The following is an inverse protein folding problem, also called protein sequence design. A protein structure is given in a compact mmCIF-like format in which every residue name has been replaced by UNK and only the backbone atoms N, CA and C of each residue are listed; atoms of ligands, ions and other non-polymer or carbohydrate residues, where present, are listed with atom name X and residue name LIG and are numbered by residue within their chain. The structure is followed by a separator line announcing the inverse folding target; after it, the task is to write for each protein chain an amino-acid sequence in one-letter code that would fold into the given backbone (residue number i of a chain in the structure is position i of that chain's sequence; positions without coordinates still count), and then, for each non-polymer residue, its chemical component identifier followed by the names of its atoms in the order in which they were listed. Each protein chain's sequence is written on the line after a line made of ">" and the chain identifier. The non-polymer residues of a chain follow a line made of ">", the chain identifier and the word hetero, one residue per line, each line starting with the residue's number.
data_IF_240699017889
#
_entry.id   IF_240699017889
#
_cell.length_a   1.000
_cell.length_b   1.000
_cell.length_c   1.000
_cell.angle_alpha   90.00
_cell.angle_beta   90.00
_cell.angle_gamma   90.00
#
_symmetry.space_group_name_H-M   'P 1'
#
loop_
_entity.id
_entity.type
_entity.pdbx_description
1 polymer ?
#
# COMPACT_ATOMS: atom_id res chain seq x y z
N UNK A 1 -31.02 36.80 -4.35
CA UNK A 1 -30.51 35.42 -4.93
C UNK A 1 -28.97 35.43 -4.40
N UNK A 2 -29.23 34.60 -3.14
CA UNK A 2 -28.16 34.11 -2.68
C UNK A 2 -27.98 32.39 -3.46
N UNK A 3 -27.01 32.62 -4.15
CA UNK A 3 -26.11 31.33 -4.84
C UNK A 3 -25.83 30.73 -3.15
N UNK A 4 -26.47 29.58 -3.13
CA UNK A 4 -25.81 28.33 -2.69
C UNK A 4 -25.23 26.96 -3.17
N UNK A 5 -23.91 27.58 -3.03
CA UNK A 5 -23.06 26.69 -3.78
C UNK A 5 -22.90 25.53 -2.76
N UNK A 6 -23.81 24.58 -2.94
CA UNK A 6 -24.01 23.38 -2.92
C UNK A 6 -22.54 22.38 -3.10
N UNK A 7 -21.09 22.38 -1.78
CA UNK A 7 -20.56 21.36 -1.82
C UNK A 7 -20.93 20.13 -1.39
N UNK A 8 -20.95 19.24 -2.91
CA UNK A 8 -21.58 17.82 -2.64
C UNK A 8 -20.43 17.08 -2.10
N UNK A 9 -20.40 16.98 -0.73
CA UNK A 9 -19.83 16.18 -0.01
C UNK A 9 -19.54 14.98 -1.35
N UNK A 10 -18.26 14.30 -1.50
CA UNK A 10 -17.98 13.18 -2.81
C UNK A 10 -18.31 11.98 -1.69
N UNK A 11 -19.17 11.44 -2.00
CA UNK A 11 -19.55 9.75 -0.90
C UNK A 11 -18.41 9.24 -1.20
N UNK A 12 -18.41 8.20 -0.05
CA UNK A 12 -17.51 6.68 -0.42
C UNK A 12 -17.84 6.27 -1.37
N UNK A 13 -16.79 5.51 -1.98
CA UNK A 13 -17.07 4.57 -2.92
C UNK A 13 -16.75 3.60 -2.92
N UNK A 14 -17.74 2.43 -2.45
CA UNK A 14 -17.22 0.87 -2.52
C UNK A 14 -17.24 -0.62 -3.13
N UNK A 15 -16.79 -0.82 -4.27
CA UNK A 15 -16.77 -1.78 -4.79
C UNK A 15 -16.07 -3.20 -3.83
N UNK A 16 -16.09 -4.39 -5.03
CA UNK A 16 -15.50 -5.57 -5.14
C UNK A 16 -13.75 -5.56 -4.53
N UNK A 17 -13.25 -4.64 -5.83
CA UNK A 17 -12.08 -4.39 -5.74
C UNK A 17 -11.25 -3.39 -4.81
N UNK A 18 -11.74 -2.52 -4.49
CA UNK A 18 -11.38 -0.81 -3.57
C UNK A 18 -12.51 -0.69 -3.02
N UNK A 19 -11.90 0.45 -2.10
CA UNK A 19 -12.90 1.74 -1.23
C UNK A 19 -11.90 2.27 -1.44
N UNK A 20 -13.11 4.02 -2.21
CA UNK A 20 -12.61 4.95 -2.03
C UNK A 20 -12.99 6.06 -1.01
N UNK A 21 -11.89 6.76 -0.23
CA UNK A 21 -12.82 7.51 0.73
C UNK A 21 -12.53 9.26 0.64
N UNK A 22 -12.83 9.98 -0.18
CA UNK A 22 -12.70 10.77 -0.47
C UNK A 22 -12.12 12.04 0.53
N UNK A 23 -11.26 12.88 0.53
CA UNK A 23 -11.09 13.55 2.06
C UNK A 23 -11.89 14.66 1.87
N UNK A 24 -12.39 15.66 3.21
CA UNK A 24 -13.26 16.26 3.80
C UNK A 24 -12.96 17.87 3.04
N UNK A 25 -11.59 17.87 2.68
CA UNK A 25 -11.13 18.94 2.62
C UNK A 25 -10.07 19.03 1.40
N UNK A 26 -10.09 19.84 0.22
CA UNK A 26 -9.55 20.14 -0.66
C UNK A 26 -7.92 19.68 -0.13
N UNK A 27 -7.18 18.66 -0.67
CA UNK A 27 -5.57 18.40 -0.49
C UNK A 27 -5.01 17.53 -2.19
N UNK A 28 -3.90 17.85 -2.57
CA UNK A 28 -3.11 17.22 -3.30
C UNK A 28 -2.90 15.87 -2.51
N UNK A 29 -2.85 15.57 -1.74
CA UNK A 29 -2.38 14.19 -1.19
C UNK A 29 -3.66 12.80 -1.14
N UNK A 30 -2.69 11.68 -1.88
CA UNK A 30 -3.81 10.82 -1.52
C UNK A 30 -2.78 9.30 -0.79
N UNK A 31 -3.48 8.72 -0.03
CA UNK A 31 -3.18 7.84 0.91
C UNK A 31 -3.05 6.42 0.28
N UNK A 32 -2.77 5.41 -0.20
CA UNK A 32 -2.93 3.97 -0.95
C UNK A 32 -2.62 3.07 0.29
N UNK A 33 -3.53 2.00 0.58
CA UNK A 33 -3.68 0.60 1.03
C UNK A 33 -4.26 -0.19 0.23
N UNK A 34 -2.29 -0.75 -0.17
CA UNK A 34 -2.81 -1.57 -1.35
C UNK A 34 -3.11 -3.53 -0.35
N UNK A 35 -2.91 -3.53 0.44
CA UNK A 35 -2.36 -4.84 1.77
C UNK A 35 -3.25 -5.12 2.47
N UNK A 36 -4.22 -4.40 2.76
CA UNK A 36 -4.80 -4.19 4.12
C UNK A 36 -6.38 -5.01 3.56
N UNK A 37 -6.66 -5.58 2.69
CA UNK A 37 -8.28 -6.30 1.88
C UNK A 37 -8.00 -7.49 2.58
N UNK A 38 -9.21 -7.78 2.88
CA UNK A 38 -9.26 -9.49 2.73
C UNK A 38 -10.16 -10.22 2.46
N UNK A 39 -10.86 -9.90 1.73
CA UNK A 39 -12.01 -10.17 0.43
C UNK A 39 -11.53 -10.77 -0.65
N UNK A 40 -11.84 -12.65 -0.65
CA UNK A 40 -11.17 -13.41 -1.27
C UNK A 40 -12.20 -13.58 -2.21
N UNK A 41 -12.15 -13.56 -3.76
CA UNK A 41 -13.66 -13.95 -4.63
C UNK A 41 -13.43 -15.64 -4.53
N UNK A 42 -14.73 -16.72 -4.34
CA UNK A 42 -14.50 -17.91 -3.70
C UNK A 42 -13.76 -18.72 -5.28
N UNK A 43 -14.15 -18.04 -6.35
CA UNK A 43 -13.52 -18.94 -7.37
C UNK A 43 -11.78 -18.73 -7.73
N UNK A 44 -11.00 -18.01 -6.37
CA UNK A 44 -9.89 -17.81 -6.01
C UNK A 44 -8.86 -18.38 -4.98
N UNK A 45 -10.04 -18.49 -4.12
CA UNK A 45 -10.12 -19.12 -2.73
C UNK A 45 -8.45 -20.30 -2.62
N UNK A 46 -7.65 -19.81 -1.72
CA UNK A 46 -6.18 -20.83 -1.94
C UNK A 46 -6.75 -21.55 -0.70
N UNK A 47 -6.20 -22.56 -1.00
CA UNK A 47 -6.67 -23.93 0.28
C UNK A 47 -5.84 -23.76 1.43
N UNK A 48 -4.93 -23.31 1.19
CA UNK A 48 -4.50 -22.57 2.65
C UNK A 48 -5.37 -22.30 3.69
N UNK A 49 -5.10 -22.05 5.18
CA UNK A 49 -6.01 -21.80 6.52
C UNK A 49 -5.95 -20.25 6.40
N UNK A 50 -6.55 -19.67 6.58
CA UNK A 50 -7.18 -18.54 6.57
C UNK A 50 -6.14 -17.23 7.81
N UNK A 51 -5.52 -18.15 8.40
CA UNK A 51 -4.47 -17.67 9.59
C UNK A 51 -2.98 -17.79 8.38
N UNK A 52 -2.84 -18.58 7.51
CA UNK A 52 -1.75 -18.89 6.54
C UNK A 52 -1.69 -17.46 5.94
N UNK A 53 -3.25 -17.11 4.97
CA UNK A 53 -3.45 -16.38 4.00
C UNK A 53 -2.83 -14.73 4.58
N UNK A 54 -3.28 -14.99 5.80
CA UNK A 54 -3.43 -13.36 6.86
C UNK A 54 -1.82 -12.58 7.21
N UNK A 55 -0.88 -14.22 7.14
CA UNK A 55 0.21 -13.63 7.14
C UNK A 55 1.08 -12.37 6.58
N UNK A 56 0.40 -12.18 5.20
CA UNK A 56 1.09 -11.46 4.22
C UNK A 56 -0.23 -10.28 4.31
N UNK A 57 -0.77 -9.49 4.80
CA UNK A 57 -1.35 -8.34 4.36
C UNK A 57 -0.68 -7.39 5.76
N UNK A 58 -1.24 -6.39 5.38
CA UNK A 58 -0.76 -5.35 6.40
C UNK A 58 -2.06 -5.10 6.83
N UNK A 59 -2.70 -5.68 8.22
CA UNK A 59 -3.27 -5.81 9.00
C UNK A 59 -3.68 -4.57 9.61
N UNK A 60 -4.96 -3.57 9.65
CA UNK A 60 -5.25 -2.37 10.01
C UNK A 60 -4.95 -1.36 9.61
N UNK A 61 -3.93 -1.17 8.54
CA UNK A 61 -3.71 -0.03 8.21
C UNK A 61 -4.37 0.70 7.47
N UNK A 62 -5.27 0.46 6.75
CA UNK A 62 -6.61 1.10 6.68
C UNK A 62 -7.52 1.57 8.15
N UNK A 63 -7.48 1.30 8.79
CA UNK A 63 -7.66 1.72 10.11
C UNK A 63 -7.04 2.91 11.31
N UNK A 64 -5.49 2.91 10.45
CA UNK A 64 -4.73 4.17 11.14
C UNK A 64 -4.45 5.07 9.75
N UNK A 65 -4.63 5.18 8.31
CA UNK A 65 -4.57 6.03 7.92
C UNK A 65 -6.68 6.97 7.50
N UNK A 66 -7.23 6.02 8.09
CA UNK A 66 -8.33 6.60 7.61
C UNK A 66 -8.81 7.73 8.24
N UNK A 67 -8.75 7.94 9.23
CA UNK A 67 -8.44 9.16 10.25
C UNK A 67 -8.31 10.92 9.25
N UNK A 68 -7.39 10.54 8.64
CA UNK A 68 -6.72 11.54 7.76
C UNK A 68 -7.61 12.24 6.63
N UNK A 69 -8.87 10.92 6.56
CA UNK A 69 -9.79 11.91 5.72
C UNK A 69 -10.62 13.40 6.14
N UNK A 70 -10.31 13.56 7.43
CA UNK A 70 -10.77 14.38 8.19
C UNK A 70 -9.73 15.79 7.67
N UNK A 71 -8.68 15.69 7.69
CA UNK A 71 -7.64 16.54 6.98
C UNK A 71 -7.44 17.07 5.33
N UNK A 72 -8.30 15.71 4.79
CA UNK A 72 -7.98 16.13 3.21
C UNK A 72 -7.61 15.15 2.27
N UNK A 73 -7.04 13.98 2.81
CA UNK A 73 -6.38 13.03 2.58
C UNK A 73 -7.32 12.30 1.66
N UNK A 74 -7.27 11.81 0.35
CA UNK A 74 -7.89 10.78 -0.60
C UNK A 74 -7.49 9.43 0.03
N UNK A 75 -8.36 8.79 0.98
CA UNK A 75 -7.92 7.46 0.78
C UNK A 75 -8.13 6.42 0.00
N UNK A 76 -7.30 5.29 -1.06
CA UNK A 76 -7.93 4.12 -1.36
C UNK A 76 -7.05 3.19 -1.03
N UNK A 77 -8.10 2.02 -0.86
CA UNK A 77 -7.98 0.48 -0.09
C UNK A 77 -8.46 -0.39 -1.19
N UNK A 78 -7.22 -1.52 -1.14
CA UNK A 78 -7.60 -2.43 -2.05
C UNK A 78 -8.77 -3.49 -0.89
N UNK A 79 -9.62 -3.65 -1.78
CA UNK A 79 -10.68 -5.00 -0.89
C UNK A 79 -10.15 -6.16 -0.84
N UNK A 80 -9.65 -6.49 -1.67
CA UNK A 80 -8.42 -7.94 -2.14
C UNK A 80 -7.05 -8.14 -1.01
N UNK A 81 -6.80 -8.94 -0.60
CA UNK A 81 -5.45 -9.20 -0.33
C UNK A 81 -4.30 -9.57 -1.48
N UNK A 82 -2.91 -8.88 -0.90
CA UNK A 82 -1.66 -9.33 -1.61
C UNK A 82 -1.70 -11.07 -2.42
N UNK A 83 -2.73 -11.86 -1.24
CA UNK A 83 -2.34 -13.33 -1.72
C UNK A 83 -3.15 -13.57 -2.91
N UNK A 84 -3.73 -12.70 -2.96
CA UNK A 84 -4.58 -13.13 -4.47
C UNK A 84 -4.15 -12.53 -5.40
N UNK A 85 -3.49 -11.30 -5.43
CA UNK A 85 -2.95 -10.60 -6.72
C UNK A 85 -1.90 -9.10 -5.79
N UNK A 86 -1.03 -9.27 -5.65
CA UNK A 86 -0.36 -8.08 -5.24
C UNK A 86 0.06 -6.54 -6.11
N UNK A 87 -0.73 -5.35 -5.79
CA UNK A 87 -0.48 -4.75 -6.49
C UNK A 87 0.85 -4.01 -6.26
N UNK A 88 1.95 -3.87 -5.27
CA UNK A 88 3.12 -3.59 -5.45
C UNK A 88 3.99 -4.52 -5.58
N UNK A 89 3.42 -5.48 -6.52
CA UNK A 89 4.80 -6.13 -7.10
C UNK A 89 4.21 -5.87 -8.86
N UNK A 90 5.78 -5.62 -10.01
CA UNK A 90 5.46 -5.82 -11.03
C UNK A 90 4.68 -7.18 -12.01
N UNK A 91 3.82 -6.95 -12.73
CA UNK A 91 3.30 -7.90 -13.56
C UNK A 91 4.15 -9.26 -14.05
N UNK A 92 5.54 -9.04 -14.47
CA UNK A 92 6.22 -9.93 -13.97
C UNK A 92 7.09 -10.25 -13.45
N UNK A 93 6.77 -10.12 -12.06
CA UNK A 93 7.39 -10.63 -10.88
C UNK A 93 6.65 -12.03 -10.32
N UNK A 94 6.61 -13.11 -11.21
CA UNK A 94 6.11 -14.29 -11.12
C UNK A 94 7.33 -15.34 -11.41
N UNK A 95 6.76 -16.12 -10.30
CA UNK A 95 7.91 -17.50 -10.64
C UNK A 95 6.87 -18.31 -11.58
N UNK A 96 8.15 -18.73 -12.77
CA UNK A 96 7.62 -19.49 -13.61
C UNK A 96 7.08 -21.34 -13.14
N UNK A 97 8.14 -21.46 -12.15
CA UNK A 97 7.84 -22.90 -12.04
C UNK A 97 6.51 -22.67 -11.04
N UNK A 98 5.87 -21.93 -10.60
CA UNK A 98 4.16 -22.28 -10.13
C UNK A 98 3.38 -22.30 -11.25
N UNK A 99 3.69 -22.44 -12.20
CA UNK A 99 2.67 -22.05 -13.43
C UNK A 99 2.53 -23.63 -13.32
N UNK A 100 0.76 -23.84 -14.59
CA UNK A 100 0.47 -24.74 -15.05
C UNK A 100 0.99 -24.99 -16.35
N UNK A 101 1.38 -23.77 -17.13
CA UNK A 101 1.84 -23.60 -18.70
C UNK A 101 2.64 -22.55 -18.92
N UNK A 102 3.14 -22.67 -19.66
CA UNK A 102 4.27 -21.40 -20.29
C UNK A 102 3.17 -19.40 -20.55
N UNK A 103 4.01 -18.96 -19.40
CA UNK A 103 3.79 -17.28 -18.92
C UNK A 103 3.37 -16.91 -20.92
N UNK A 104 2.78 -15.82 -21.08
CA UNK A 104 2.84 -15.45 -22.39
C UNK A 104 3.74 -14.26 -22.68
N UNK A 105 4.69 -13.94 -21.91
CA UNK A 105 5.42 -13.08 -22.10
C UNK A 105 6.61 -13.24 -21.05
N UNK A 106 7.45 -12.65 -21.12
CA UNK A 106 9.21 -12.63 -20.80
C UNK A 106 8.70 -12.69 -19.13
N UNK A 107 8.64 -13.07 -18.49
CA UNK A 107 9.19 -13.34 -16.63
C UNK A 107 10.56 -12.50 -16.25
N UNK A 108 10.08 -11.67 -15.21
CA UNK A 108 11.95 -11.19 -14.73
C UNK A 108 11.41 -11.37 -13.29
N UNK A 109 11.33 -12.32 -12.34
CA UNK A 109 11.30 -12.38 -11.33
C UNK A 109 11.96 -11.60 -10.14
N UNK A 110 12.20 -11.06 -8.99
CA UNK A 110 13.07 -10.53 -8.25
C UNK A 110 13.61 -11.84 -7.26
N UNK A 111 14.72 -11.98 -7.03
CA UNK A 111 15.34 -13.04 -6.57
C UNK A 111 14.72 -12.71 -5.07
N UNK A 112 14.55 -11.73 -4.36
CA UNK A 112 13.63 -11.52 -3.04
C UNK A 112 12.47 -11.87 -3.02
N UNK A 113 11.48 -12.06 -4.37
CA UNK A 113 10.09 -12.80 -4.33
C UNK A 113 10.27 -13.96 -4.31
N UNK A 114 11.29 -14.36 -4.96
CA UNK A 114 11.38 -16.01 -5.46
C UNK A 114 11.75 -16.82 -4.22
N UNK A 115 12.92 -16.43 -3.25
CA UNK A 115 12.72 -16.54 -2.07
C UNK A 115 11.86 -16.47 -1.08
N UNK A 116 10.61 -15.60 -0.95
CA UNK A 116 10.05 -15.28 0.15
C UNK A 116 8.23 -15.87 -0.36
N UNK A 117 8.83 -16.18 -1.51
CA UNK A 117 7.28 -16.43 -2.10
C UNK A 117 6.03 -15.21 -2.21
N UNK A 118 6.80 -14.30 -2.58
CA UNK A 118 6.15 -12.79 -2.79
C UNK A 118 5.96 -11.99 -3.67
N UNK A 119 5.80 -12.48 -4.77
CA UNK A 119 5.74 -12.26 -6.29
C UNK A 119 4.80 -11.58 -6.17
N UNK A 120 4.40 -11.37 -7.41
CA UNK A 120 2.69 -10.69 -8.08
C UNK A 120 1.46 -11.84 -7.31
N UNK A 121 1.95 -12.89 -7.92
CA UNK A 121 0.69 -14.07 -6.80
C UNK A 121 1.61 -14.35 -5.39
N UNK A 122 1.06 -14.63 -4.00
CA UNK A 122 2.06 -15.51 -3.02
C UNK A 122 1.72 -16.78 -3.12
N UNK A 123 2.75 -17.01 -3.26
CA UNK A 123 2.77 -18.64 -2.97
C UNK A 123 3.09 -19.30 -1.68
N UNK A 124 3.58 -18.45 -0.89
CA UNK A 124 4.21 -18.91 0.71
C UNK A 124 3.61 -17.82 1.40
N UNK A 125 2.92 -18.67 2.74
CA UNK A 125 2.49 -17.65 3.90
C UNK A 125 4.00 -16.32 4.07
N UNK A 126 4.14 -15.76 5.34
CA UNK A 126 5.50 -15.48 6.33
C UNK A 126 6.26 -16.38 6.77
N UNK A 127 5.32 -17.44 7.17
CA UNK A 127 5.99 -18.97 7.84
C UNK A 127 6.69 -19.72 6.82
N UNK A 128 6.58 -19.54 5.52
CA UNK A 128 7.16 -20.22 4.50
C UNK A 128 6.03 -21.28 4.50
N UNK A 129 4.77 -21.68 5.05
CA UNK A 129 4.08 -22.47 4.65
C UNK A 129 3.30 -22.03 3.05
N UNK A 130 3.32 -23.34 2.08
CA UNK A 130 2.66 -23.46 0.88
C UNK A 130 1.37 -22.56 0.85
N UNK A 131 0.76 -21.59 0.19
CA UNK A 131 -0.20 -21.45 -0.32
C UNK A 131 -1.27 -22.62 -0.95
N UNK A 132 -0.99 -22.46 -1.91
CA UNK A 132 -1.67 -23.38 -2.93
C UNK A 132 -0.87 -24.88 -3.00
N UNK A 133 -2.06 -25.70 -3.53
CA UNK A 133 -1.66 -27.35 -3.43
C UNK A 133 -1.36 -27.61 -5.57
N UNK A 134 -0.35 -27.52 -5.92
CA UNK A 134 -0.06 -27.58 -7.00
C UNK A 134 0.45 -26.13 -7.57
N UNK A 135 0.19 -26.28 -9.30
CA UNK A 135 0.61 -24.87 -9.81
C UNK A 135 -0.52 -24.41 -10.22
N UNK A 136 -0.59 -22.82 -10.36
CA UNK A 136 -1.06 -22.05 -10.36
C UNK A 136 -2.00 -21.62 -11.84
N UNK A 137 -3.46 -22.11 -12.44
CA UNK A 137 -3.63 -21.60 -14.01
C UNK A 137 -2.98 -20.44 -14.40
N UNK A 138 -2.30 -20.28 -15.30
CA UNK A 138 -2.24 -19.07 -16.00
C UNK A 138 -3.26 -18.33 -16.48
N UNK A 139 -4.43 -18.84 -17.06
CA UNK A 139 -5.94 -18.17 -17.18
C UNK A 139 -6.06 -17.41 -15.87
N UNK A 140 -6.27 -18.04 -14.64
CA UNK A 140 -6.61 -17.56 -13.31
C UNK A 140 -5.42 -16.10 -13.10
N UNK A 141 -4.44 -16.56 -13.63
CA UNK A 141 -3.21 -15.37 -13.18
C UNK A 141 -3.46 -14.44 -13.97
N UNK A 142 -3.92 -14.33 -15.41
CA UNK A 142 -4.54 -13.46 -15.94
C UNK A 142 -5.96 -12.65 -15.41
N UNK A 143 -6.68 -13.26 -14.82
CA UNK A 143 -8.07 -12.87 -14.91
C UNK A 143 -8.04 -12.12 -13.01
N UNK A 144 -7.17 -12.54 -12.02
CA UNK A 144 -6.65 -11.53 -11.33
C UNK A 144 -6.21 -10.21 -11.81
N UNK A 145 -5.06 -10.73 -12.67
CA UNK A 145 -4.43 -9.05 -13.17
C UNK A 145 -6.01 -8.31 -14.05
N UNK A 146 -6.01 -8.73 -15.16
CA UNK A 146 -7.69 -7.74 -15.39
C UNK A 146 -8.78 -7.22 -14.57
N UNK A 147 -9.25 -8.34 -13.37
CA UNK A 147 -10.27 -8.18 -12.55
C UNK A 147 -9.92 -7.05 -11.27
N UNK A 148 -8.88 -7.43 -11.05
CA UNK A 148 -8.20 -6.51 -9.78
C UNK A 148 -6.82 -5.91 -9.93
N UNK A 149 -6.09 -6.34 -10.48
CA UNK A 149 -4.62 -5.52 -10.27
C UNK A 149 -4.93 -4.14 -11.30
N UNK A 150 -5.12 -4.62 -12.66
CA UNK A 150 -5.40 -3.43 -13.53
C UNK A 150 -6.11 -2.30 -13.12
N UNK A 151 -7.50 -2.69 -12.35
CA UNK A 151 -8.46 -1.77 -11.78
C UNK A 151 -7.94 -0.75 -10.84
N UNK A 152 -7.56 -1.66 -9.85
CA UNK A 152 -6.37 -0.74 -9.02
C UNK A 152 -5.71 0.46 -8.95
N UNK A 153 -4.71 -0.19 -10.19
CA UNK A 153 -3.67 0.82 -10.74
C UNK A 153 -4.16 2.05 -11.63
N UNK A 154 -5.80 2.00 -11.85
CA UNK A 154 -6.24 2.40 -12.87
C UNK A 154 -6.49 4.03 -11.86
N UNK A 155 -7.71 3.20 -10.96
CA UNK A 155 -8.34 3.93 -10.03
C UNK A 155 -7.40 5.40 -9.03
N UNK A 156 -6.03 4.75 -9.36
CA UNK A 156 -4.85 5.56 -8.55
C UNK A 156 -4.60 6.54 -9.31
N UNK A 157 -4.15 5.84 -10.30
CA UNK A 157 -3.94 6.64 -11.73
C UNK A 157 -4.66 8.26 -11.85
N UNK A 158 -5.76 7.34 -12.07
CA UNK A 158 -6.78 8.80 -11.98
C UNK A 158 -7.16 9.54 -11.13
N UNK A 159 -7.23 9.08 -9.74
CA UNK A 159 -6.76 9.86 -8.58
C UNK A 159 -5.91 10.81 -8.45
N UNK A 160 -4.44 10.66 -8.49
CA UNK A 160 -3.14 11.54 -8.89
C UNK A 160 -3.43 12.25 -9.92
N UNK A 161 -3.56 11.98 -11.23
CA UNK A 161 -3.83 12.64 -12.27
C UNK A 161 -4.81 14.16 -11.52
N UNK A 162 -6.03 13.95 -11.65
CA UNK A 162 -6.79 14.34 -10.97
C UNK A 162 -5.97 15.53 -9.60
N UNK A 163 -6.13 14.85 -8.87
CA UNK A 163 -5.05 15.79 -8.09
C UNK A 163 -4.24 16.64 -8.45
N UNK A 164 -2.99 16.02 -9.49
CA UNK A 164 -2.19 16.78 -9.99
C UNK A 164 -2.86 18.51 -11.07
N UNK A 165 -3.64 17.97 -11.71
CA UNK A 165 -4.56 18.92 -12.55
C UNK A 165 -5.24 20.29 -11.17
N UNK A 166 -5.67 19.81 -10.63
CA UNK A 166 -6.20 20.81 -9.47
C UNK A 166 -5.44 21.34 -8.85
N UNK A 167 -4.51 20.88 -8.43
CA UNK A 167 -3.12 21.49 -7.23
C UNK A 167 -1.80 21.81 -8.15
N UNK A 168 -1.69 21.62 -9.05
CA UNK A 168 -0.33 21.29 -10.15
C UNK A 168 0.47 20.39 -9.27
N UNK A 169 0.01 19.78 -8.68
CA UNK A 169 1.05 18.51 -7.92
C UNK A 169 0.17 17.22 -7.50
N UNK A 170 0.66 16.18 -7.19
CA UNK A 170 0.24 15.26 -6.58
C UNK A 170 0.81 14.41 -5.43
N UNK A 171 0.45 14.30 -4.31
CA UNK A 171 1.47 13.59 -3.34
C UNK A 171 0.79 12.15 -2.91
N UNK A 172 1.66 10.84 -3.35
CA UNK A 172 0.95 9.79 -2.61
C UNK A 172 1.79 9.24 -1.58
N UNK A 173 1.37 8.93 -0.64
CA UNK A 173 1.34 7.81 0.48
C UNK A 173 1.06 6.05 0.62
N UNK A 174 2.10 5.59 -0.04
CA UNK A 174 1.76 4.24 -0.20
C UNK A 174 2.16 3.31 1.05
N UNK A 175 0.93 3.13 2.12
CA UNK A 175 1.12 2.67 3.03
C UNK A 175 0.82 0.78 3.57
N UNK A 176 2.24 0.56 4.33
CA UNK A 176 2.11 -0.85 4.55
C UNK A 176 2.55 -0.73 5.86
N UNK A 177 2.36 -1.90 6.38
CA UNK A 177 3.28 -2.90 7.41
C UNK A 177 4.45 -3.80 7.32
N UNK A 178 5.13 -4.08 7.83
CA UNK A 178 6.17 -5.08 9.05
C UNK A 178 6.00 -5.61 9.75
N UNK A 179 7.05 -6.93 9.55
CA UNK A 179 6.82 -7.59 11.29
C UNK A 179 8.04 -6.86 11.98
N UNK A 180 7.86 -6.96 13.40
CA UNK A 180 9.11 -6.32 14.06
C UNK A 180 10.41 -7.08 14.20
N UNK A 181 10.47 -8.38 13.67
CA UNK A 181 11.32 -8.97 13.35
C UNK A 181 11.68 -9.28 12.40
N UNK A 182 12.58 -9.28 11.36
CA UNK A 182 12.72 -9.91 10.36
C UNK A 182 13.12 -11.62 10.10
N UNK A 183 12.10 -11.87 9.05
CA UNK A 183 11.28 -13.58 8.97
C UNK A 183 12.98 -13.95 9.28
N UNK A 184 13.82 -14.21 8.36
CA UNK A 184 15.31 -14.66 7.42
C UNK A 184 16.34 -14.53 8.57
N UNK A 185 16.30 -13.20 9.19
CA UNK A 185 17.87 -12.77 9.64
C UNK A 185 17.44 -12.86 11.04
N UNK A 186 16.45 -13.02 11.46
CA UNK A 186 16.08 -12.73 12.99
C UNK A 186 16.34 -11.21 13.47
N UNK A 187 16.27 -9.84 12.32
CA UNK A 187 16.77 -8.79 12.79
C UNK A 187 15.78 -7.54 13.22
N UNK A 188 15.82 -7.10 14.17
CA UNK A 188 14.78 -6.39 14.85
C UNK A 188 14.76 -4.64 12.98
N UNK A 189 13.66 -4.78 12.58
CA UNK A 189 13.25 -3.67 11.89
C UNK A 189 13.05 -2.34 12.55
N UNK A 190 13.32 -1.31 12.13
CA UNK A 190 13.03 0.35 12.44
C UNK A 190 11.75 0.18 12.76
N UNK A 191 11.30 1.04 13.65
CA UNK A 191 9.71 1.30 13.94
C UNK A 191 9.03 1.92 12.87
N UNK A 192 9.50 2.60 11.90
CA UNK A 192 9.08 3.19 10.24
C UNK A 192 10.27 3.47 9.57
N UNK A 193 9.74 2.61 8.55
CA UNK A 193 10.83 2.90 7.04
C UNK A 193 10.04 3.61 6.29
N UNK A 194 10.63 4.60 5.59
CA UNK A 194 10.58 5.53 4.41
C UNK A 194 11.62 5.10 3.06
N UNK A 195 10.52 4.51 1.95
CA UNK A 195 11.06 4.21 0.98
C UNK A 195 10.79 5.07 -0.14
N UNK A 196 11.48 5.61 -1.07
CA UNK A 196 11.69 6.59 -2.28
C UNK A 196 12.05 6.18 -3.50
N UNK A 197 12.91 5.15 -3.37
CA UNK A 197 13.97 4.46 -4.22
C UNK A 197 14.67 4.98 -4.78
N UNK A 198 15.25 5.49 -2.89
CA UNK A 198 16.79 6.03 -3.50
C UNK A 198 16.81 7.55 -4.32
N UNK A 199 15.44 7.99 -3.83
CA UNK A 199 15.52 9.87 -3.75
C UNK A 199 14.97 9.84 -5.77
N UNK A 200 14.25 8.64 -6.43
CA UNK A 200 14.04 8.49 -7.83
C UNK A 200 12.57 9.29 -7.74
N UNK A 201 11.27 8.67 -6.18
CA UNK A 201 10.29 9.00 -6.83
C UNK A 201 9.77 10.09 -5.76
N UNK A 202 10.10 10.43 -4.62
CA UNK A 202 10.14 12.24 -3.80
C UNK A 202 10.96 12.56 -3.76
N UNK A 203 10.62 13.90 -3.59
CA UNK A 203 11.91 15.33 -3.29
C UNK A 203 11.88 15.18 -1.77
N UNK A 204 12.98 15.75 -1.50
CA UNK A 204 13.76 15.44 -0.29
C UNK A 204 12.58 16.15 0.91
N UNK A 205 12.40 17.39 0.43
CA UNK A 205 11.05 18.31 1.48
C UNK A 205 9.97 17.43 1.80
N UNK A 206 9.50 16.46 0.53
CA UNK A 206 8.50 15.45 1.32
C UNK A 206 8.68 14.55 1.84
N UNK A 207 9.80 13.67 1.48
CA UNK A 207 10.11 12.70 2.58
C UNK A 207 10.78 13.27 4.06
N UNK A 208 11.29 14.85 4.30
CA UNK A 208 11.66 14.95 5.40
C UNK A 208 10.69 15.82 6.03
N UNK A 209 9.06 16.38 5.87
CA UNK A 209 7.76 16.36 6.44
C UNK A 209 7.31 15.02 6.97
N UNK A 210 7.41 14.08 6.56
CA UNK A 210 6.77 12.46 6.82
C UNK A 210 7.62 12.35 7.88
N UNK A 211 9.11 11.99 7.81
CA UNK A 211 10.18 11.88 8.51
C UNK A 211 9.92 12.62 9.64
N UNK A 212 9.63 14.14 10.08
CA UNK A 212 9.89 14.87 10.58
C UNK A 212 8.30 14.63 11.88
N UNK A 213 7.60 14.31 11.01
CA UNK A 213 5.73 14.35 11.94
C UNK A 213 6.18 12.51 12.74
N UNK A 214 6.43 11.80 11.98
CA UNK A 214 7.17 10.34 12.84
C UNK A 214 7.99 10.69 14.27
N UNK A 215 9.34 11.49 13.80
CA UNK A 215 10.10 11.69 14.62
C UNK A 215 9.58 12.58 16.12
N UNK A 216 8.84 13.46 15.61
CA UNK A 216 7.63 14.62 16.36
C UNK A 216 7.30 13.28 17.61
N UNK A 217 6.54 12.37 17.04
CA UNK A 217 5.75 11.27 17.74
C UNK A 217 6.53 9.94 18.56
N UNK A 218 8.52 10.55 18.74
CA UNK A 218 9.22 9.57 19.57
C UNK A 218 9.92 8.70 18.67
N UNK A 219 9.59 8.53 16.69
CA UNK A 219 9.55 7.04 16.49
C UNK A 219 10.66 7.03 15.86
N UNK A 220 11.36 6.21 15.75
CA UNK A 220 13.12 6.65 14.59
C UNK A 220 12.51 5.74 13.19
N UNK A 221 13.33 6.90 12.50
CA UNK A 221 12.94 6.68 10.80
C UNK A 221 14.02 6.00 9.86
N UNK A 222 13.85 5.05 9.48
CA UNK A 222 14.74 4.78 8.42
C UNK A 222 14.34 5.25 6.86
N UNK A 223 15.36 4.88 6.26
CA UNK A 223 15.10 5.40 4.58
C UNK A 223 15.59 4.43 3.80
N UNK A 224 15.13 3.78 3.04
CA UNK A 224 15.22 2.95 1.82
C UNK A 224 15.49 1.22 2.35
N UNK A 225 15.58 1.13 3.82
CA UNK A 225 16.08 0.03 4.24
C UNK A 225 15.54 -0.30 5.30
N UNK A 226 15.11 -1.63 5.85
CA UNK A 226 14.73 -2.64 4.83
C UNK A 226 13.79 -2.51 3.35
N UNK A 227 12.71 -1.68 3.17
CA UNK A 227 12.17 -1.29 1.70
C UNK A 227 12.46 0.05 1.74
N UNK A 228 12.52 0.11 0.72
CA UNK A 228 12.88 1.35 -0.76
C UNK A 228 11.95 1.57 -1.34
N UNK A 229 10.54 0.83 -1.12
CA UNK A 229 9.48 0.79 -2.30
C UNK A 229 9.39 0.04 -3.62
N UNK A 230 8.65 -0.41 -4.41
CA UNK A 230 8.38 -1.01 -5.63
C UNK A 230 7.41 -0.38 -6.27
N UNK A 231 6.96 -1.51 -6.92
CA UNK A 231 5.92 -0.76 -8.18
C UNK A 231 5.00 0.28 -7.95
N UNK A 232 3.96 0.34 -6.50
CA UNK A 232 3.22 1.53 -6.65
C UNK A 232 3.90 3.37 -7.08
N UNK A 233 5.08 3.06 -6.17
CA UNK A 233 5.87 4.01 -6.59
C UNK A 233 6.57 4.20 -7.79
N UNK A 234 7.24 3.00 -8.18
CA UNK A 234 7.74 3.42 -9.62
C UNK A 234 6.74 4.10 -11.39
N UNK A 235 5.48 2.86 -10.90
CA UNK A 235 4.13 3.26 -11.73
C UNK A 235 3.85 4.50 -11.73
N UNK A 236 3.53 4.77 -10.42
CA UNK A 236 2.74 6.38 -10.43
C UNK A 236 3.56 7.60 -9.94
N UNK A 237 4.64 7.72 -9.42
CA UNK A 237 5.32 8.55 -9.59
C UNK A 237 5.81 8.76 -11.16
N UNK A 238 5.82 10.39 -10.67
CA UNK A 238 7.10 11.35 -11.69
C UNK A 238 7.17 12.59 -11.44
N UNK A 239 7.82 12.95 -10.92
CA UNK A 239 8.92 14.16 -10.46
C UNK A 239 8.82 15.19 -11.65
N UNK A 240 9.28 14.90 -12.92
CA UNK A 240 8.87 15.40 -14.15
C UNK A 240 7.09 16.23 -14.18
N UNK A 241 6.01 15.67 -13.68
CA UNK A 241 5.11 16.07 -13.57
C UNK A 241 4.67 16.28 -12.01
N UNK A 242 5.38 16.91 -11.21
CA UNK A 242 5.28 16.91 -10.16
C UNK A 242 3.93 15.98 -9.17
N UNK A 243 4.09 14.33 -9.84
CA UNK A 243 2.98 13.69 -8.54
C UNK A 243 4.58 12.71 -8.00
N UNK A 244 4.46 12.91 -6.51
CA UNK A 244 5.58 12.63 -5.80
C UNK A 244 5.11 11.44 -4.94
N UNK A 245 5.81 10.49 -4.95
CA UNK A 245 5.35 8.91 -4.54
C UNK A 245 6.11 8.60 -3.06
N UNK A 246 5.85 7.84 -2.37
CA UNK A 246 6.99 7.83 -0.83
C UNK A 246 5.86 6.60 -0.18
N UNK A 247 6.36 5.48 0.06
CA UNK A 247 6.16 4.55 1.02
C UNK A 247 6.22 4.72 1.94
N UNK A 248 5.21 4.24 3.05
CA UNK A 248 5.64 4.24 4.48
C UNK A 248 5.59 2.64 5.50
N UNK A 249 6.25 2.28 5.75
CA UNK A 249 6.44 0.89 6.08
C UNK A 249 6.07 1.04 8.09
N UNK A 250 5.17 0.85 8.32
CA UNK A 250 5.33 0.80 9.88
C UNK A 250 5.28 -0.61 10.75
N UNK A 251 5.97 -0.82 11.50
CA UNK A 251 6.67 -2.09 12.62
C UNK A 251 4.83 -2.44 12.84
N UNK A 252 4.56 -3.60 12.87
CA UNK A 252 3.57 -4.18 13.40
C UNK A 252 3.09 -3.84 14.89
N UNK A 253 4.20 -4.47 15.81
CA UNK A 253 4.29 -3.88 17.02
C UNK A 253 3.74 -2.89 17.43
N UNK A 254 3.91 -1.63 16.75
CA UNK A 254 3.64 -0.18 17.54
C UNK A 254 2.10 0.02 17.26
N UNK A 255 0.96 -0.56 16.99
CA UNK A 255 -0.23 -0.60 17.03
C UNK A 255 -1.16 -2.17 17.21
N UNK A 256 -0.55 -3.32 16.96
CA UNK A 256 -1.39 -4.20 17.23
C UNK A 256 0.15 -5.10 18.16
N UNK A 257 -0.86 -6.65 18.91
CA UNK A 257 0.22 -7.75 18.96
C UNK A 257 0.13 -8.14 18.10
N UNK A 258 1.66 -8.77 17.47
CA UNK A 258 1.70 -9.38 16.36
C UNK A 258 1.43 -10.93 16.55
N UNK A 259 1.24 -11.77 17.86
CA UNK A 259 0.73 -13.02 18.14
C UNK A 259 -0.73 -12.63 17.77
N UNK A 260 -1.12 -12.35 18.74
CA UNK A 260 -2.56 -12.34 19.13
C UNK A 260 -3.61 -11.28 17.68
N UNK A 261 -2.89 -10.79 17.13
CA UNK A 261 -3.37 -9.70 16.43
C UNK A 261 -4.46 -8.60 16.77
N UNK A 262 -4.46 -8.47 18.03
CA UNK A 262 -4.94 -7.85 18.79
C UNK A 262 -4.50 -6.22 18.92
N UNK A 263 -5.59 -5.01 18.41
CA UNK A 263 -5.16 -3.68 18.71
C UNK A 263 -4.88 -3.32 19.92
N UNK A 264 -3.34 -2.73 20.29
CA UNK A 264 -2.74 -1.89 21.28
C UNK A 264 -3.06 -0.33 21.27
N UNK A 265 -3.07 0.29 22.28
CA UNK A 265 -3.17 2.04 22.12
C UNK A 265 -1.91 3.20 21.26
N UNK A 266 -1.30 2.06 20.75
CA UNK A 266 -0.10 2.32 19.75
C UNK A 266 -1.04 3.17 18.71
N UNK A 267 -2.46 2.64 17.83
CA UNK A 267 -3.06 2.69 17.13
C UNK A 267 -3.26 4.30 17.24
N UNK A 268 -3.49 4.70 17.81
CA UNK A 268 -4.21 6.41 18.07
C UNK A 268 -2.72 7.12 17.59
N UNK A 269 -1.49 6.78 18.10
CA UNK A 269 -0.49 7.69 18.58
C UNK A 269 -0.07 7.63 16.27
N UNK A 270 -0.17 6.24 15.97
CA UNK A 270 -0.21 6.45 14.26
C UNK A 270 -1.14 7.11 13.47
N UNK A 271 -2.68 7.15 13.81
CA UNK A 271 -3.74 7.64 13.02
C UNK A 271 -3.66 9.31 13.47
N UNK A 272 -2.88 9.57 14.63
CA UNK A 272 -2.10 11.24 14.73
C UNK A 272 -0.94 11.66 13.80
N UNK A 273 -0.07 10.66 13.74
CA UNK A 273 0.75 10.75 12.59
C UNK A 273 -0.09 11.36 11.31
N UNK A 274 -0.64 10.58 11.02
CA UNK A 274 -1.34 10.25 9.80
C UNK A 274 -2.48 11.90 9.49
N UNK A 275 -3.06 11.88 10.61
CA UNK A 275 -3.41 13.09 10.67
C UNK A 275 -2.79 14.70 10.24
N UNK A 276 -2.06 14.24 11.12
CA UNK A 276 -0.58 15.75 11.77
C UNK A 276 -0.54 15.67 9.88
N UNK A 277 0.62 14.48 8.88
CA UNK A 277 0.68 14.59 7.35
C UNK A 277 -0.35 15.15 6.42
N UNK A 278 -1.51 14.85 6.82
CA UNK A 278 -2.26 15.39 5.89
C UNK A 278 -2.75 17.01 6.02
N UNK A 279 -3.06 17.21 7.23
CA UNK A 279 -2.71 18.51 7.76
C UNK A 279 -1.74 19.51 6.91
N UNK A 280 -0.86 19.13 7.24
CA UNK A 280 0.59 19.56 6.83
C UNK A 280 0.66 19.62 5.50
N UNK A 281 0.37 18.49 4.62
CA UNK A 281 0.64 18.77 3.01
C UNK A 281 -0.62 19.49 2.63
N UNK A 282 -1.90 19.71 3.41
CA UNK A 282 -2.85 20.53 3.04
C UNK A 282 -2.18 21.68 3.08
N UNK A 283 -1.77 22.55 4.43
CA UNK A 283 -1.69 23.62 4.75
C UNK A 283 -0.45 24.01 3.85
N UNK A 284 0.38 23.40 4.06
CA UNK A 284 1.87 23.69 3.32
C UNK A 284 2.48 22.81 2.79
N UNK A 285 2.58 22.22 1.23
CA UNK A 285 2.22 21.19 0.32
C UNK A 285 4.16 21.71 0.03
N UNK A 286 5.02 20.57 0.77
CA UNK A 286 6.39 20.33 0.60
C UNK A 286 6.93 21.29 -1.23
N UNK A 287 8.21 21.37 -1.79
CA UNK A 287 8.11 22.10 -2.47
C UNK A 287 8.16 21.10 -3.97
#
# INVERSE_FOLDING_TARGET
>A
MQQQSAHEAAQAVVNSIYRLSPGDKDSPLIIDVSRSGTRYPPEFLPPASFRALHTKISPYVDRIVLPSVAEGATVLMAEFPPTLVDPNRPVDDLDPDCLDAEWPSVLKPLQASLASGSGLVHTLGSDYTPLYQGKLSVTDVERRISDYYRPYHHALSELLAKKREKFGRAFQLSCHSMSSIGPKDGVPRPPICLGDLDGMTAPTSYVDLVARVFRGQGFEVAFNKPFRGNELLRRHASQAKRIYSLQVEMRRDLYLDEATRELNAGLATLQKCFLEIAALIRTAPPA
#
